data_IF_691623247320
#
_entry.id   IF_691623247320
#
_cell.length_a   1.000
_cell.length_b   1.000
_cell.length_c   1.000
_cell.angle_alpha   90.00
_cell.angle_beta   90.00
_cell.angle_gamma   90.00
#
_symmetry.space_group_name_H-M   'P 1'
#
loop_
_entity.id
_entity.type
_entity.pdbx_description
1 polymer ?
#
# COMPACT_ATOMS: atom_id res chain seq x y z
N UNK A 1 -29.36 -33.92 33.60
CA UNK A 1 -29.51 -33.22 32.87
C UNK A 1 -28.08 -32.33 32.70
N UNK A 2 -27.51 -32.88 31.06
CA UNK A 2 -26.01 -31.94 31.34
C UNK A 2 -25.98 -30.99 30.35
N UNK A 3 -25.59 -29.94 30.98
CA UNK A 3 -25.19 -28.45 30.54
C UNK A 3 -23.72 -28.85 30.45
N UNK A 4 -23.39 -29.22 29.17
CA UNK A 4 -21.40 -28.94 29.14
C UNK A 4 -21.73 -27.39 28.37
N UNK A 5 -20.88 -26.91 29.03
CA UNK A 5 -20.62 -25.16 28.69
C UNK A 5 -19.68 -25.88 27.85
N UNK A 6 -19.57 -25.24 26.10
CA UNK A 6 -18.08 -24.91 25.43
C UNK A 6 -17.51 -23.71 25.89
N UNK A 7 -16.53 -23.74 26.52
CA UNK A 7 -15.68 -22.76 26.68
C UNK A 7 -14.88 -22.46 25.26
N UNK A 8 -15.23 -21.77 24.30
CA UNK A 8 -14.43 -21.44 23.22
C UNK A 8 -13.46 -20.41 23.51
N UNK A 9 -12.06 -20.54 24.00
CA UNK A 9 -11.13 -20.39 24.13
C UNK A 9 -10.89 -19.71 22.53
N UNK A 10 -10.65 -18.43 22.20
CA UNK A 10 -10.07 -17.96 21.59
C UNK A 10 -8.82 -17.76 21.51
N UNK A 11 -8.00 -18.62 21.46
CA UNK A 11 -6.24 -18.26 21.10
C UNK A 11 -5.88 -17.19 20.14
N UNK A 12 -5.71 -15.99 20.54
CA UNK A 12 -5.22 -14.98 20.07
C UNK A 12 -4.24 -15.15 20.10
N UNK A 13 -3.37 -16.25 18.58
CA UNK A 13 -2.16 -16.43 18.56
C UNK A 13 -0.80 -14.87 18.06
N UNK A 14 -0.34 -14.43 18.67
CA UNK A 14 0.61 -13.57 18.62
C UNK A 14 1.42 -14.25 17.84
N UNK A 15 1.16 -14.33 16.64
CA UNK A 15 1.93 -14.88 15.64
C UNK A 15 2.98 -13.71 15.03
N UNK A 16 4.09 -13.29 15.91
CA UNK A 16 5.43 -12.93 15.72
C UNK A 16 5.76 -13.21 14.40
N UNK A 17 5.97 -11.99 13.31
CA UNK A 17 6.82 -12.64 11.97
C UNK A 17 8.27 -12.23 13.17
N UNK A 18 8.92 -12.99 13.66
CA UNK A 18 10.08 -13.75 13.67
C UNK A 18 10.69 -14.16 12.81
N UNK A 19 11.75 -13.73 11.87
CA UNK A 19 12.80 -14.07 11.57
C UNK A 19 12.72 -14.26 10.36
N UNK A 20 12.86 -12.71 9.45
CA UNK A 20 13.42 -12.79 7.85
C UNK A 20 14.20 -11.91 8.34
N UNK A 21 15.45 -12.28 8.50
CA UNK A 21 17.12 -11.88 8.50
C UNK A 21 17.28 -12.03 7.21
N UNK A 22 17.02 -11.66 5.64
CA UNK A 22 17.50 -11.71 4.32
C UNK A 22 18.58 -10.42 4.29
N UNK A 23 19.31 -10.85 4.67
CA UNK A 23 20.86 -10.08 4.16
C UNK A 23 20.78 -8.99 3.77
N UNK A 24 20.86 -7.81 4.12
CA UNK A 24 21.90 -6.82 3.45
C UNK A 24 22.41 -6.85 2.32
N UNK A 25 22.94 -8.05 1.54
CA UNK A 25 23.34 -8.11 0.54
C UNK A 25 22.60 -7.95 -0.87
N UNK A 26 20.94 -8.06 -0.84
CA UNK A 26 20.15 -7.44 -1.98
C UNK A 26 19.63 -6.19 -1.88
N UNK A 27 20.19 -5.49 -1.02
CA UNK A 27 20.17 -3.95 -0.98
C UNK A 27 20.88 -3.31 -1.93
N UNK A 28 22.09 -4.14 -2.28
CA UNK A 28 22.94 -3.43 -2.99
C UNK A 28 22.68 -3.48 -4.61
N UNK A 29 22.57 -4.01 -5.03
CA UNK A 29 21.73 -4.74 -5.74
C UNK A 29 21.34 -4.12 -6.91
N UNK A 30 20.05 -3.85 -6.14
CA UNK A 30 18.99 -3.18 -6.40
C UNK A 30 19.22 -1.69 -6.87
N UNK A 31 19.84 -0.80 -6.18
CA UNK A 31 20.40 0.82 -6.32
C UNK A 31 21.27 1.10 -7.73
N UNK A 32 21.82 -0.16 -8.14
CA UNK A 32 22.74 0.16 -8.92
C UNK A 32 21.42 0.45 -10.41
N UNK A 33 20.14 -1.47 -10.29
CA UNK A 33 19.60 -1.28 -11.50
C UNK A 33 18.44 -0.22 -11.49
N UNK A 34 18.20 0.71 -10.54
CA UNK A 34 17.05 1.46 -10.41
C UNK A 34 18.23 3.51 -11.35
N UNK A 35 19.63 3.18 -11.28
CA UNK A 35 19.79 4.26 -12.04
C UNK A 35 19.62 5.80 -11.07
N UNK A 36 19.58 5.66 -9.91
CA UNK A 36 19.15 6.51 -9.20
C UNK A 36 20.74 7.44 -9.35
N UNK A 37 21.38 8.41 -10.02
CA UNK A 37 22.30 9.60 -9.68
C UNK A 37 21.90 10.64 -8.50
N UNK A 38 22.88 10.43 -6.97
CA UNK A 38 22.53 11.29 -6.57
C UNK A 38 23.13 12.48 -7.47
N UNK A 39 21.59 13.36 -6.96
CA UNK A 39 21.55 15.47 -7.44
C UNK A 39 21.54 15.95 -6.66
N UNK A 40 22.87 15.88 -5.90
CA UNK A 40 23.35 17.21 -5.50
C UNK A 40 22.97 18.66 -6.24
N UNK A 41 22.02 19.30 -5.35
CA UNK A 41 21.72 21.11 -5.82
C UNK A 41 20.83 20.96 -7.41
N UNK A 42 20.07 20.98 -7.51
CA UNK A 42 19.23 21.70 -8.65
C UNK A 42 19.16 23.15 -8.07
N UNK A 43 19.91 24.29 -8.35
CA UNK A 43 19.39 25.84 -8.23
C UNK A 43 18.51 25.99 -9.58
N UNK A 44 17.27 26.28 -9.30
CA UNK A 44 16.36 26.82 -10.44
C UNK A 44 16.84 28.14 -10.70
N UNK A 45 17.41 28.38 -12.39
CA UNK A 45 17.65 29.40 -13.18
C UNK A 45 17.00 28.97 -14.56
N UNK A 46 15.74 29.73 -14.24
CA UNK A 46 14.94 30.07 -15.59
C UNK A 46 15.59 31.03 -16.56
N UNK A 47 15.95 30.34 -18.04
CA UNK A 47 16.10 31.33 -18.76
C UNK A 47 15.39 30.67 -20.57
N UNK A 48 14.61 31.35 -21.21
CA UNK A 48 13.45 31.27 -22.17
C UNK A 48 14.93 31.42 -23.52
N UNK A 49 14.80 30.55 -24.50
CA UNK A 49 15.20 30.83 -25.93
C UNK A 49 14.63 29.79 -26.68
N UNK A 50 13.75 30.14 -27.36
CA UNK A 50 13.57 29.99 -28.63
C UNK A 50 14.45 29.47 -30.30
N UNK A 51 14.20 28.18 -30.91
CA UNK A 51 14.67 28.41 -32.25
C UNK A 51 15.13 27.22 -32.65
N UNK A 52 14.46 26.26 -33.19
CA UNK A 52 15.22 25.60 -34.91
C UNK A 52 16.32 24.88 -34.90
N UNK A 53 15.98 23.50 -35.79
CA UNK A 53 16.83 22.72 -36.79
C UNK A 53 17.12 21.40 -35.94
N UNK A 54 16.98 20.07 -35.91
CA UNK A 54 17.92 19.39 -36.25
C UNK A 54 18.92 18.35 -35.32
N UNK A 55 18.37 17.32 -34.24
CA UNK A 55 18.76 16.92 -33.95
C UNK A 55 17.97 15.47 -33.10
N UNK A 56 17.16 14.72 -33.65
CA UNK A 56 16.44 13.79 -32.47
C UNK A 56 17.24 12.84 -31.99
N UNK A 57 18.00 13.45 -31.07
CA UNK A 57 19.45 12.28 -29.54
C UNK A 57 17.99 11.27 -29.89
N UNK A 58 18.05 10.42 -29.68
CA UNK A 58 16.98 9.18 -29.51
C UNK A 58 17.52 9.00 -27.89
N UNK A 59 16.32 9.75 -27.12
CA UNK A 59 16.64 9.14 -25.35
C UNK A 59 16.39 7.65 -25.69
N UNK A 60 17.76 7.21 -25.40
CA UNK A 60 18.20 5.40 -25.07
C UNK A 60 17.35 5.75 -23.76
N UNK A 61 15.68 5.03 -23.63
CA UNK A 61 15.05 4.77 -23.00
C UNK A 61 15.60 3.50 -22.09
N UNK A 62 16.69 3.50 -21.31
CA UNK A 62 16.91 3.40 -20.27
C UNK A 62 16.56 1.71 -19.46
N UNK A 63 15.83 0.70 -20.37
CA UNK A 63 14.68 -0.88 -19.35
C UNK A 63 14.59 -0.58 -18.08
N UNK A 64 13.86 0.08 -17.47
CA UNK A 64 13.86 -0.69 -16.40
C UNK A 64 13.87 -2.46 -15.76
N UNK A 65 15.15 -3.09 -15.79
CA UNK A 65 14.29 -3.97 -15.14
C UNK A 65 13.18 -4.26 -14.41
N UNK A 66 12.57 -5.59 -15.40
CA UNK A 66 10.95 -5.45 -14.63
C UNK A 66 11.60 -6.62 -13.50
N UNK A 67 11.30 -6.17 -12.15
CA UNK A 67 11.01 -7.20 -10.57
C UNK A 67 10.32 -8.17 -11.25
N UNK A 68 10.68 -9.26 -10.53
CA UNK A 68 9.70 -10.53 -10.27
C UNK A 68 8.71 -10.37 -8.90
N UNK A 69 7.34 -10.71 -9.38
CA UNK A 69 6.56 -10.80 -8.37
C UNK A 69 7.30 -11.13 -6.99
N UNK A 70 8.48 -12.40 -7.04
CA UNK A 70 8.76 -12.58 -5.79
C UNK A 70 10.14 -12.02 -5.17
N UNK A 71 10.76 -11.24 -6.04
CA UNK A 71 12.22 -10.43 -5.76
C UNK A 71 11.23 -8.99 -5.26
N UNK A 72 10.44 -8.71 -5.39
CA UNK A 72 9.67 -7.26 -5.23
C UNK A 72 9.35 -8.50 -3.89
N UNK A 73 8.03 -9.04 -3.72
CA UNK A 73 7.53 -9.80 -2.08
C UNK A 73 8.68 -9.30 -1.17
N UNK A 74 9.84 -9.47 -1.09
CA UNK A 74 10.77 -9.75 -0.26
C UNK A 74 11.68 -7.84 -0.06
N UNK A 75 11.33 -7.41 -0.79
CA UNK A 75 11.38 -5.41 -0.83
C UNK A 75 10.33 -4.98 0.19
N UNK A 76 9.04 -5.43 0.06
CA UNK A 76 7.68 -4.92 0.91
C UNK A 76 7.72 -5.43 2.21
N UNK A 77 8.35 -6.29 2.70
CA UNK A 77 8.44 -7.10 4.08
C UNK A 77 8.71 -6.15 4.52
N UNK A 78 7.77 -5.64 5.73
CA UNK A 78 8.54 -5.11 6.81
C UNK A 78 7.40 -4.36 7.62
N UNK A 79 7.59 -3.43 8.58
CA UNK A 79 6.92 -2.53 9.88
C UNK A 79 6.44 -1.49 9.30
N UNK A 80 5.02 -0.81 8.71
CA UNK A 80 4.45 0.52 8.38
C UNK A 80 3.78 0.99 9.14
N UNK A 81 4.39 1.80 9.43
CA UNK A 81 3.44 3.05 10.01
C UNK A 81 3.34 4.42 9.44
N UNK A 82 1.64 4.55 9.88
CA UNK A 82 1.63 6.41 9.76
C UNK A 82 2.36 7.11 10.98
N UNK A 83 3.49 7.97 9.99
CA UNK A 83 4.38 8.33 11.05
C UNK A 83 4.42 9.88 11.04
N UNK A 84 3.33 10.38 10.36
CA UNK A 84 2.95 11.94 10.17
C UNK A 84 2.39 12.61 11.14
N UNK A 85 3.48 14.01 11.47
CA UNK A 85 3.29 14.42 12.49
C UNK A 85 1.80 15.14 12.83
N UNK A 86 0.79 14.97 13.32
CA UNK A 86 -0.60 15.54 13.46
C UNK A 86 -1.22 14.48 12.95
N UNK A 87 -1.32 13.38 12.31
CA UNK A 87 -1.90 12.33 12.39
C UNK A 87 -3.01 11.59 12.91
N UNK A 88 -4.00 11.38 13.21
CA UNK A 88 -4.85 11.04 14.28
C UNK A 88 -5.48 9.34 14.06
N UNK A 89 -4.78 9.10 12.88
CA UNK A 89 -5.10 7.92 12.46
C UNK A 89 -3.96 6.82 12.57
N UNK A 90 -4.17 6.05 13.98
CA UNK A 90 -2.58 4.97 14.28
C UNK A 90 -3.13 3.83 13.72
N UNK A 91 -2.79 3.83 12.86
CA UNK A 91 -2.41 2.93 11.54
C UNK A 91 -0.91 1.93 11.46
N UNK A 92 -0.93 0.60 11.88
CA UNK A 92 0.07 -0.35 11.77
C UNK A 92 -0.52 -0.98 10.75
N UNK A 93 0.73 -1.49 9.98
CA UNK A 93 0.68 -2.67 8.79
C UNK A 93 2.14 -3.18 8.94
N UNK A 94 1.61 -4.78 9.19
CA UNK A 94 3.23 -5.59 9.12
C UNK A 94 2.86 -6.71 8.09
N UNK A 95 4.08 -6.48 7.06
CA UNK A 95 3.51 -7.55 6.15
C UNK A 95 4.70 -8.19 5.97
N UNK A 96 4.62 -9.68 5.91
CA UNK A 96 5.62 -11.00 6.08
C UNK A 96 5.05 -12.02 5.10
N UNK A 97 6.67 -12.75 4.42
CA UNK A 97 6.22 -13.86 3.87
C UNK A 97 6.41 -15.42 4.71
N UNK A 98 5.07 -16.53 4.58
CA UNK A 98 5.04 -17.27 5.19
C UNK A 98 4.67 -18.03 4.15
N UNK A 99 5.45 -19.64 3.74
CA UNK A 99 4.73 -20.13 3.18
C UNK A 99 4.89 -20.08 1.68
N UNK A 100 5.42 -18.93 1.19
CA UNK A 100 5.57 -18.37 -0.44
C UNK A 100 3.98 -17.53 -0.22
N UNK A 101 3.55 -17.16 0.71
CA UNK A 101 2.43 -16.23 0.66
C UNK A 101 2.43 -14.98 1.73
N UNK A 102 2.45 -13.96 0.52
CA UNK A 102 2.31 -12.71 1.67
C UNK A 102 1.04 -12.58 2.54
N UNK A 103 1.50 -12.46 4.04
CA UNK A 103 0.95 -12.01 4.94
C UNK A 103 0.89 -10.66 5.41
N UNK A 104 -0.55 -10.50 6.08
CA UNK A 104 -0.55 -8.98 6.37
C UNK A 104 -0.89 -9.08 8.13
N UNK A 105 -0.64 -7.79 8.83
CA UNK A 105 -1.55 -7.87 10.25
C UNK A 105 -1.24 -6.77 10.06
N UNK A 106 -2.99 -5.95 10.10
CA UNK A 106 -3.46 -4.78 10.74
C UNK A 106 -3.44 -4.17 11.58
N UNK A 107 -3.08 -3.63 12.73
CA UNK A 107 -3.67 -2.81 13.57
C UNK A 107 -4.19 -1.09 13.81
N UNK A 108 -5.30 -1.09 13.82
CA UNK A 108 -5.73 0.53 14.13
C UNK A 108 -6.37 0.67 15.24
N UNK A 109 -7.14 1.64 15.74
CA UNK A 109 -7.93 2.01 17.00
C UNK A 109 -8.78 0.71 17.23
N UNK A 110 -9.44 0.37 16.31
CA UNK A 110 -11.08 -0.09 16.68
C UNK A 110 -10.83 -1.79 16.48
N UNK A 111 -9.37 -2.34 15.79
CA UNK A 111 -9.86 -4.01 14.95
C UNK A 111 -7.52 -3.75 14.62
N UNK A 112 -7.86 -5.36 14.81
CA UNK A 112 -6.65 -5.62 14.74
C UNK A 112 -6.85 -7.34 13.33
N UNK A 113 -6.49 -7.16 12.71
CA UNK A 113 -6.97 -8.22 11.33
C UNK A 113 -5.76 -8.80 11.10
N UNK A 114 -5.70 -9.88 10.13
CA UNK A 114 -4.48 -11.07 9.41
C UNK A 114 -4.95 -11.09 8.17
N UNK A 115 -4.26 -11.71 7.86
CA UNK A 115 -4.90 -12.52 6.24
C UNK A 115 -3.75 -12.84 5.16
N UNK A 116 -4.19 -12.94 3.84
CA UNK A 116 -3.63 -13.67 3.09
C UNK A 116 -2.94 -12.25 1.86
N UNK A 117 -2.42 -11.10 1.78
CA UNK A 117 -2.48 -10.30 0.86
C UNK A 117 -2.48 -10.67 -0.47
N UNK A 118 -2.43 -10.33 -1.82
CA UNK A 118 -1.99 -10.34 -3.28
C UNK A 118 -1.28 -9.16 -3.69
N UNK A 119 -0.24 -9.68 -4.53
CA UNK A 119 0.36 -8.42 -5.32
C UNK A 119 0.10 -8.45 -6.46
N UNK A 120 0.07 -6.96 -7.09
CA UNK A 120 -0.35 -6.95 -8.60
C UNK A 120 0.54 -5.93 -8.86
N UNK A 121 1.38 -6.02 -10.50
CA UNK A 121 2.30 -5.20 -11.22
C UNK A 121 1.36 -5.07 -12.30
N UNK A 122 1.17 -3.60 -12.30
CA UNK A 122 0.94 -3.00 -13.45
C UNK A 122 1.93 -2.68 -14.98
N UNK A 123 1.55 -2.67 -15.95
CA UNK A 123 2.03 -2.65 -17.04
C UNK A 123 3.40 -0.87 -17.13
N UNK A 124 2.80 -0.50 -16.57
CA UNK A 124 3.73 0.59 -16.07
C UNK A 124 4.78 0.40 -15.14
N UNK A 125 4.63 -0.46 -14.35
CA UNK A 125 5.48 -0.45 -12.82
C UNK A 125 4.86 -0.56 -11.75
N UNK A 126 3.55 0.32 -11.73
CA UNK A 126 2.68 0.58 -11.03
C UNK A 126 2.86 -0.65 -10.09
N UNK A 127 2.84 -0.82 -8.54
CA UNK A 127 2.57 -1.88 -7.59
C UNK A 127 2.00 -1.87 -6.68
N UNK A 128 0.89 -2.36 -6.83
CA UNK A 128 -0.16 -2.83 -5.36
C UNK A 128 -0.68 -4.05 -4.81
N UNK A 129 -0.66 -4.19 -3.48
CA UNK A 129 -1.08 -4.56 -2.45
C UNK A 129 -2.25 -4.82 -2.19
N UNK A 130 -3.41 -6.07 -2.62
CA UNK A 130 -4.64 -6.13 -2.21
C UNK A 130 -4.92 -7.17 -1.41
N UNK A 131 -5.70 -6.33 -0.41
CA UNK A 131 -6.28 -6.70 1.05
C UNK A 131 -7.70 -7.12 0.93
N UNK A 132 -8.18 -8.50 1.42
CA UNK A 132 -9.15 -9.22 1.40
C UNK A 132 -9.76 -8.69 2.69
N UNK A 133 -10.16 -7.32 2.45
CA UNK A 133 -11.26 -6.76 3.55
C UNK A 133 -12.33 -5.34 3.36
N UNK A 134 -13.35 -6.23 3.60
CA UNK A 134 -14.70 -5.17 3.70
C UNK A 134 -14.70 -4.00 4.04
N UNK A 135 -15.00 -2.79 3.45
CA UNK A 135 -15.30 -1.62 3.39
C UNK A 135 -16.13 -1.04 4.46
N UNK A 136 -15.73 -0.50 5.16
CA UNK A 136 -16.99 -0.07 6.45
C UNK A 136 -17.84 1.00 5.93
N UNK A 137 -18.08 1.37 4.85
CA UNK A 137 -18.89 2.15 4.63
C UNK A 137 -19.14 2.16 3.01
N UNK A 138 -20.03 2.20 1.96
CA UNK A 138 -19.93 2.36 0.41
C UNK A 138 -21.79 2.47 0.34
N UNK A 139 -21.59 3.97 -0.37
CA UNK A 139 -23.38 4.31 -0.84
C UNK A 139 -22.52 4.52 -2.44
N UNK A 140 -21.73 4.20 -2.71
CA UNK A 140 -21.16 4.04 -3.91
C UNK A 140 -21.66 5.65 -5.31
N UNK A 141 -21.66 5.93 -6.61
CA UNK A 141 -22.37 6.99 -7.10
C UNK A 141 -23.51 7.69 -6.08
N UNK A 142 -23.33 8.52 -5.55
CA UNK A 142 -24.05 9.47 -5.22
C UNK A 142 -25.00 10.34 -6.41
N UNK A 143 -24.34 10.75 -7.36
CA UNK A 143 -24.70 11.33 -8.56
C UNK A 143 -26.00 11.07 -8.93
N UNK A 144 -26.81 9.99 -8.90
CA UNK A 144 -27.99 9.33 -9.07
C UNK A 144 -29.29 9.81 -8.59
N UNK A 145 -30.49 10.84 -8.95
CA UNK A 145 -31.51 11.94 -8.19
C UNK A 145 -32.08 10.82 -7.32
N UNK A 146 -32.25 9.30 -7.42
CA UNK A 146 -33.06 8.70 -7.00
C UNK A 146 -32.52 8.22 -5.49
N UNK A 147 -33.13 9.07 -4.57
CA UNK A 147 -33.15 8.98 -3.10
C UNK A 147 -33.19 7.26 -2.75
N UNK A 148 -33.35 6.13 -3.13
CA UNK A 148 -33.94 5.06 -3.24
C UNK A 148 -32.56 4.75 -1.82
N UNK A 149 -32.50 4.12 -0.63
CA UNK A 149 -31.29 3.67 -0.11
C UNK A 149 -30.87 2.25 -0.68
N UNK A 150 -29.72 2.84 -1.60
CA UNK A 150 -29.32 2.05 -2.46
C UNK A 150 -28.15 1.04 -1.24
N UNK A 151 -29.05 -0.21 -0.67
CA UNK A 151 -28.02 -1.11 -0.14
C UNK A 151 -26.92 -2.06 -1.41
N UNK A 152 -26.08 -1.18 -1.13
CA UNK A 152 -24.95 -1.91 -2.41
C UNK A 152 -24.37 -2.50 -1.69
N UNK A 153 -23.65 -3.44 -2.00
CA UNK A 153 -22.52 -4.66 -1.53
C UNK A 153 -21.66 -3.88 -1.16
N UNK A 154 -20.81 -3.93 -0.29
CA UNK A 154 -19.68 -3.50 0.19
C UNK A 154 -18.62 -4.08 -0.80
N UNK A 155 -17.87 -3.01 -0.87
CA UNK A 155 -16.36 -3.92 -2.00
C UNK A 155 -15.35 -4.66 -0.73
N UNK A 156 -14.97 -5.89 -0.48
CA UNK A 156 -14.56 -7.00 0.09
C UNK A 156 -12.62 -6.81 -0.03
N UNK A 157 -12.84 -6.04 -0.81
CA UNK A 157 -11.07 -5.35 -0.50
C UNK A 157 -10.54 -4.30 -1.43
N UNK A 158 -9.84 -3.78 -0.88
CA UNK A 158 -8.93 -2.10 -1.24
C UNK A 158 -7.26 -2.95 -1.18
N UNK A 159 -6.82 -1.67 -2.17
CA UNK A 159 -5.37 -2.11 -2.37
C UNK A 159 -4.63 -0.75 -1.86
N UNK A 160 -3.73 -0.86 -1.81
CA UNK A 160 -2.48 0.53 -1.35
C UNK A 160 -1.30 0.08 -2.58
N UNK A 161 -1.16 1.17 -2.99
CA UNK A 161 0.02 1.46 -3.89
C UNK A 161 1.32 1.27 -3.10
N UNK A 162 2.48 1.04 -3.55
CA UNK A 162 3.72 0.61 -3.03
C UNK A 162 4.84 1.92 -4.15
N UNK A 163 5.26 2.98 -3.21
CA UNK A 163 6.16 3.20 -3.80
C UNK A 163 7.81 2.68 -3.47
N UNK A 164 8.75 2.22 -4.30
CA UNK A 164 9.77 1.56 -4.10
C UNK A 164 11.05 2.44 -3.32
N UNK A 165 11.07 3.94 -3.80
CA UNK A 165 12.01 4.60 -3.55
C UNK A 165 11.98 5.18 -1.91
N UNK A 166 10.46 5.70 -1.52
CA UNK A 166 10.01 6.02 -0.52
C UNK A 166 9.66 4.82 0.34
N UNK A 167 9.67 3.38 0.07
CA UNK A 167 9.23 2.51 0.61
C UNK A 167 7.54 2.48 1.45
N UNK A 168 7.24 3.19 1.06
CA UNK A 168 5.47 4.12 1.42
C UNK A 168 4.62 3.23 1.02
N UNK A 169 3.25 3.03 1.50
CA UNK A 169 2.65 2.03 0.94
C UNK A 169 1.07 3.28 1.35
N UNK A 170 0.70 4.02 0.04
CA UNK A 170 -0.73 4.92 0.31
C UNK A 170 -1.92 4.23 -0.03
N UNK A 171 -3.24 4.38 0.21
CA UNK A 171 -4.24 4.78 -0.13
C UNK A 171 -5.44 5.50 0.36
N UNK A 172 -6.39 5.87 -0.41
CA UNK A 172 -7.74 6.61 -0.30
C UNK A 172 -8.34 5.91 0.59
N UNK A 173 -8.86 6.64 2.10
CA UNK A 173 -9.66 5.69 2.82
C UNK A 173 -11.12 6.31 2.87
N UNK A 174 -10.99 7.62 2.38
CA UNK A 174 -12.58 8.38 1.70
C UNK A 174 -12.84 8.59 0.61
N UNK A 175 -14.20 8.32 -0.04
CA UNK A 175 -14.06 8.63 -1.23
C UNK A 175 -14.32 10.68 -1.41
N UNK A 176 -14.82 10.53 -2.16
CA UNK A 176 -15.58 12.40 -2.78
C UNK A 176 -16.92 12.35 -2.87
N UNK A 177 -17.70 13.50 -2.84
CA UNK A 177 -19.30 14.14 -2.82
C UNK A 177 -19.58 13.58 -4.10
N UNK A 178 -19.22 12.51 -5.21
CA UNK A 178 -20.03 11.91 -6.51
C UNK A 178 -19.97 10.58 -5.62
N UNK A 179 -18.82 9.97 -4.98
CA UNK A 179 -18.36 8.59 -4.47
C UNK A 179 -18.52 8.57 -3.00
N UNK A 180 -19.19 8.59 -2.41
CA UNK A 180 -18.89 8.08 -0.87
C UNK A 180 -18.51 6.62 -0.32
N UNK A 181 -17.74 6.24 -0.02
CA UNK A 181 -16.93 5.46 0.67
C UNK A 181 -15.91 5.37 2.27
N UNK A 182 -16.06 4.39 2.73
CA UNK A 182 -15.12 4.50 3.75
C UNK A 182 -14.70 3.51 4.09
N UNK A 183 -12.91 2.85 3.77
CA UNK A 183 -12.59 1.92 4.24
C UNK A 183 -12.14 1.60 5.94
N UNK A 184 -11.56 2.23 6.68
CA UNK A 184 -10.96 2.28 7.92
C UNK A 184 -12.20 3.51 8.46
N UNK A 185 -13.25 3.51 9.38
CA UNK A 185 -13.72 4.73 9.46
C UNK A 185 -13.37 5.41 11.33
N UNK A 186 -11.93 4.51 11.46
CA UNK A 186 -11.49 4.78 12.68
C UNK A 186 -10.85 5.28 12.42
N UNK A 187 -10.34 5.87 11.42
CA UNK A 187 -9.23 6.43 10.56
C UNK A 187 -9.93 7.81 9.64
N UNK A 188 -9.83 9.00 10.85
CA UNK A 188 -10.41 9.91 9.78
C UNK A 188 -9.80 11.01 9.10
N UNK A 189 -9.24 10.41 8.26
CA UNK A 189 -8.03 10.89 7.29
C UNK A 189 -8.25 10.34 5.53
N UNK A 190 -8.28 11.39 4.94
CA UNK A 190 -8.71 11.26 3.36
C UNK A 190 -8.10 10.19 2.51
N UNK A 191 -6.31 9.87 2.92
CA UNK A 191 -5.57 9.63 2.23
C UNK A 191 -4.90 8.55 3.42
N UNK A 192 -4.25 7.87 3.29
CA UNK A 192 -3.12 7.17 4.74
C UNK A 192 -1.82 6.84 3.98
N UNK A 193 -0.84 7.29 4.53
CA UNK A 193 0.29 6.95 4.02
C UNK A 193 1.02 5.91 5.07
N UNK A 194 1.78 5.60 4.79
CA UNK A 194 2.47 4.33 5.55
C UNK A 194 4.08 4.50 5.16
N UNK A 195 4.93 4.85 6.38
CA UNK A 195 6.63 4.30 5.91
C UNK A 195 6.55 3.56 6.54
N UNK A 196 7.57 2.45 5.91
CA UNK A 196 8.46 1.36 6.54
C UNK A 196 9.81 2.05 7.40
N UNK A 197 9.34 1.55 8.84
CA UNK A 197 10.49 1.50 9.80
C UNK A 197 11.63 0.80 9.62
#
# INVERSE_FOLDING_TARGET
MNKISILVLVLISAFSCKNAEIKEKNQLVIKESLGIKNKTNLQLKSETIQNDDDNVSAISTKSIEKFTVKELRNFIVGNYTNDEEGSHCKFKLTLCVKNEKLKYYIETEKRKISGIAKMSIEENGFIFIIFPIEWDDYQGDMTQNNYEKYTVEKPQQFDMSFDIEEKTLYFQNYGNAMNNYIIFDECDEKGISLKMK
#
